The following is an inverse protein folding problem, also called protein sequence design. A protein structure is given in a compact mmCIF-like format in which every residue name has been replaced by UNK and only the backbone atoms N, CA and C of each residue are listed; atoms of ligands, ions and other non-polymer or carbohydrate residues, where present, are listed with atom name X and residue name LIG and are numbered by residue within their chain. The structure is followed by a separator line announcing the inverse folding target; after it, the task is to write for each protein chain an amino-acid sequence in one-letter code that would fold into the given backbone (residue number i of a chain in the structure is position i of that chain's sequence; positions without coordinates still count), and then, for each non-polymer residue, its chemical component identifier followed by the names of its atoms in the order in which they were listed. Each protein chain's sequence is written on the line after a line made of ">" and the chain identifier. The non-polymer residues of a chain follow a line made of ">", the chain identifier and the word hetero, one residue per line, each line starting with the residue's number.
data_IF_478342983329
#
_entry.id   IF_478342983329
#
_cell.length_a   1.000
_cell.length_b   1.000
_cell.length_c   1.000
_cell.angle_alpha   90.00
_cell.angle_beta   90.00
_cell.angle_gamma   90.00
#
_symmetry.space_group_name_H-M   'P 1'
#
loop_
_entity.id
_entity.type
_entity.pdbx_description
1 polymer ?
#
# COMPACT_ATOMS: atom_id res chain seq x y z
N UNK A 1 2.68 5.65 17.84
CA UNK A 1 3.28 5.28 16.28
C UNK A 1 4.08 3.80 16.53
N UNK A 2 3.71 3.00 16.00
CA UNK A 2 4.45 1.48 16.01
C UNK A 2 5.82 2.07 15.36
N UNK A 3 6.84 0.74 15.39
CA UNK A 3 8.31 1.13 15.39
C UNK A 3 8.23 0.51 13.41
N UNK A 4 7.32 -0.46 12.93
CA UNK A 4 6.91 -0.76 12.11
C UNK A 4 6.48 -0.14 10.66
N UNK A 5 5.55 0.71 11.41
CA UNK A 5 4.73 1.80 10.57
C UNK A 5 6.06 3.52 10.06
N UNK A 6 6.70 3.63 11.31
CA UNK A 6 7.60 4.48 11.11
C UNK A 6 8.45 4.16 10.05
N UNK A 7 9.29 2.86 9.91
CA UNK A 7 10.03 2.14 8.81
C UNK A 7 9.45 1.94 7.32
N UNK A 8 8.10 2.02 7.23
CA UNK A 8 7.57 1.88 6.20
C UNK A 8 7.04 3.34 5.67
N UNK A 9 7.37 4.57 6.48
CA UNK A 9 6.43 6.08 6.16
C UNK A 9 7.98 6.36 5.63
N UNK A 10 9.45 6.08 6.21
CA UNK A 10 10.31 6.47 6.03
C UNK A 10 11.11 6.23 4.62
N UNK A 11 10.81 4.67 4.38
CA UNK A 11 10.73 3.64 3.03
C UNK A 11 10.13 4.63 1.79
N UNK A 12 8.88 4.58 2.20
CA UNK A 12 7.94 5.45 1.19
C UNK A 12 9.26 6.72 0.58
N UNK A 13 8.84 7.46 1.78
CA UNK A 13 9.99 8.45 1.78
C UNK A 13 11.46 8.64 0.90
N UNK A 14 11.94 7.88 1.07
CA UNK A 14 13.36 7.50 0.55
C UNK A 14 12.69 7.13 -0.71
N UNK A 15 12.21 6.37 -1.03
CA UNK A 15 11.58 5.62 -2.44
C UNK A 15 11.26 7.41 -3.46
N UNK A 16 10.91 8.26 -2.60
CA UNK A 16 10.31 9.23 -3.37
C UNK A 16 9.18 9.04 -4.08
N UNK A 17 8.44 8.19 -4.12
CA UNK A 17 6.67 7.55 -4.94
C UNK A 17 6.23 8.92 -4.90
N UNK A 18 5.92 9.01 -6.01
CA UNK A 18 4.38 10.59 -6.11
C UNK A 18 3.19 9.91 -5.50
N UNK A 19 3.00 11.39 -5.04
CA UNK A 19 1.55 11.41 -4.33
C UNK A 19 0.49 10.74 -4.13
N UNK A 20 0.14 10.26 -5.82
CA UNK A 20 -0.88 9.62 -6.47
C UNK A 20 -0.73 7.96 -6.04
N UNK A 21 0.61 7.67 -5.50
CA UNK A 21 1.29 6.35 -5.90
C UNK A 21 0.93 5.31 -4.41
N UNK A 22 0.75 6.25 -3.26
CA UNK A 22 0.53 6.19 -2.03
C UNK A 22 -0.52 6.47 -1.10
N UNK A 23 -0.93 6.32 -0.15
CA UNK A 23 -1.51 7.18 1.00
C UNK A 23 -2.29 6.13 1.90
N UNK A 24 -3.10 7.07 2.71
CA UNK A 24 -4.10 6.32 4.08
C UNK A 24 -5.66 6.04 3.93
N UNK A 25 -6.02 4.71 4.78
CA UNK A 25 -7.32 4.79 4.72
C UNK A 25 -7.92 4.14 5.51
N UNK A 26 -9.08 4.36 5.74
CA UNK A 26 -9.77 3.77 6.83
C UNK A 26 -10.94 3.71 6.73
N UNK A 27 -11.22 2.44 7.19
CA UNK A 27 -12.47 1.51 7.27
C UNK A 27 -12.99 1.45 5.82
N UNK A 28 -12.95 1.24 5.12
CA UNK A 28 -13.26 0.96 3.49
C UNK A 28 -13.84 -0.70 3.45
N UNK A 29 -15.22 -0.60 3.30
CA UNK A 29 -16.24 -1.33 3.15
C UNK A 29 -15.81 -2.29 1.92
N UNK A 30 -15.40 -1.74 0.54
CA UNK A 30 -15.40 -2.36 -0.41
C UNK A 30 -14.50 -1.96 -1.04
N UNK A 31 -13.71 -2.39 -1.57
CA UNK A 31 -12.08 -2.61 -2.24
C UNK A 31 -12.54 -2.04 -3.79
N UNK A 32 -13.20 -2.81 -4.35
CA UNK A 32 -13.45 -2.91 -5.64
C UNK A 32 -14.01 -1.55 -6.23
N UNK A 33 -15.43 -0.41 -5.16
CA UNK A 33 -15.71 0.38 -5.08
C UNK A 33 -15.05 1.94 -5.13
N UNK A 34 -13.92 1.70 -3.76
CA UNK A 34 -13.05 2.58 -3.71
C UNK A 34 -11.97 2.85 -4.31
N UNK A 35 -11.20 1.70 -4.58
CA UNK A 35 -9.74 1.49 -5.14
C UNK A 35 -10.00 0.96 -7.01
N UNK A 36 -11.23 0.67 -6.94
CA UNK A 36 -11.45 -0.20 -8.54
C UNK A 36 -10.71 -1.72 -8.26
N UNK A 37 -10.34 -2.32 -7.27
CA UNK A 37 -9.61 -3.30 -7.28
C UNK A 37 -10.40 -4.66 -7.83
N UNK A 38 -9.95 -5.94 -8.55
CA UNK A 38 -10.30 -7.29 -8.97
C UNK A 38 -11.09 -7.84 -7.73
N UNK A 39 -10.21 -7.91 -6.71
CA UNK A 39 -11.29 -8.53 -5.61
C UNK A 39 -11.74 -7.63 -4.67
N UNK A 40 -13.16 -8.60 -3.91
CA UNK A 40 -13.51 -7.24 -3.46
C UNK A 40 -13.07 -7.90 -1.81
N UNK A 41 -12.79 -6.68 -1.06
CA UNK A 41 -12.22 -7.35 0.79
C UNK A 41 -13.00 -5.87 1.38
N UNK A 42 -13.03 -6.20 2.55
CA UNK A 42 -13.77 -5.16 3.72
C UNK A 42 -12.03 -4.97 4.56
N UNK A 43 -11.18 -3.71 4.29
CA UNK A 43 -10.25 -3.25 5.36
C UNK A 43 -11.00 -2.39 6.48
N UNK A 44 -10.92 -3.00 7.34
CA UNK A 44 -11.34 -2.87 9.03
C UNK A 44 -9.93 -1.92 9.78
N UNK A 45 -10.51 -0.40 10.03
CA UNK A 45 -9.28 -0.39 10.47
C UNK A 45 -7.81 0.82 9.73
N UNK A 46 -7.08 1.36 10.29
CA UNK A 46 -6.26 2.56 9.60
C UNK A 46 -5.43 1.39 8.48
N UNK A 47 -5.11 1.88 7.26
CA UNK A 47 -3.91 1.10 6.76
C UNK A 47 -3.23 2.66 6.06
N UNK A 48 -1.87 2.12 5.23
CA UNK A 48 -1.35 2.79 4.40
C UNK A 48 -1.57 1.29 3.09
N UNK A 49 -2.19 2.57 1.92
CA UNK A 49 -1.79 1.51 0.53
C UNK A 49 -0.61 2.23 -0.55
N UNK A 50 -0.22 1.30 -1.48
CA UNK A 50 1.11 1.45 -1.73
C UNK A 50 0.80 1.36 -3.39
N UNK A 51 0.41 1.79 -4.29
CA UNK A 51 0.34 1.44 -5.71
C UNK A 51 1.78 0.79 -6.30
N UNK A 52 1.81 -0.17 -6.83
CA UNK A 52 3.12 -0.90 -7.58
C UNK A 52 2.65 -1.35 -8.94
N UNK A 53 3.41 -0.60 -9.95
CA UNK A 53 3.33 -1.17 -11.23
C UNK A 53 4.48 -2.35 -11.46
N UNK A 54 3.81 -3.19 -12.38
CA UNK A 54 4.32 -5.12 -12.64
C UNK A 54 5.80 -4.56 -12.88
N UNK A 55 6.34 -3.30 -13.30
CA UNK A 55 7.71 -3.06 -13.98
C UNK A 55 8.60 -2.36 -13.03
N UNK A 56 8.24 -1.67 -11.91
CA UNK A 56 8.61 -0.89 -11.33
C UNK A 56 9.78 -1.92 -10.41
N UNK A 57 11.07 -1.34 -10.39
CA UNK A 57 12.24 -1.37 -9.71
C UNK A 57 12.38 -1.22 -8.56
N UNK A 58 11.38 -0.02 -8.48
CA UNK A 58 12.02 1.52 -7.88
C UNK A 58 10.93 1.25 -6.53
N UNK A 59 11.27 0.08 -5.60
CA UNK A 59 10.59 -0.45 -4.25
C UNK A 59 11.56 -0.86 -3.64
N UNK A 60 12.74 -0.71 -4.01
CA UNK A 60 13.87 -1.33 -3.04
C UNK A 60 14.16 -0.76 -1.79
N UNK A 61 13.71 0.33 -1.07
CA UNK A 61 13.69 0.84 0.40
C UNK A 61 12.70 0.29 1.15
N UNK A 62 11.19 -0.03 0.01
CA UNK A 62 10.11 -0.67 0.89
C UNK A 62 10.68 -1.91 1.41
N UNK A 63 11.13 -2.47 0.19
CA UNK A 63 11.62 -4.46 0.30
C UNK A 63 12.42 -4.25 1.52
N UNK A 64 13.52 -3.54 1.68
CA UNK A 64 14.70 -3.36 2.38
C UNK A 64 13.58 -3.12 4.00
N UNK A 65 13.18 -2.38 4.03
CA UNK A 65 12.17 -2.17 5.25
C UNK A 65 11.91 -3.40 6.12
N UNK A 66 11.72 -4.29 5.38
CA UNK A 66 11.52 -5.62 5.53
C UNK A 66 9.87 -5.48 6.17
N UNK A 67 9.05 -4.56 5.54
CA UNK A 67 7.32 -4.74 6.69
C UNK A 67 6.82 -5.64 5.37
N UNK A 68 5.96 -6.13 5.90
CA UNK A 68 4.86 -7.25 4.78
C UNK A 68 3.97 -6.58 4.56
N UNK A 69 3.34 -6.36 3.40
CA UNK A 69 1.81 -5.91 3.48
C UNK A 69 0.81 -7.26 4.12
N UNK A 70 -0.40 -6.35 4.13
CA UNK A 70 -1.57 -7.06 5.26
C UNK A 70 -2.32 -7.68 3.96
N UNK A 71 -2.56 -6.88 2.82
CA UNK A 71 -3.21 -7.90 1.19
C UNK A 71 -2.65 -6.68 0.59
N UNK A 72 -2.73 -7.61 -0.13
CA UNK A 72 -2.63 -7.34 -1.82
C UNK A 72 -2.84 -7.35 -2.95
N UNK A 73 -3.81 -6.56 -4.08
CA UNK A 73 -4.98 -6.96 -4.49
C UNK A 73 -4.49 -6.32 -5.82
N UNK A 74 -5.27 -6.77 -7.06
CA UNK A 74 -4.69 -6.29 -8.46
C UNK A 74 -5.57 -5.23 -8.66
N UNK A 75 -5.44 -3.65 -9.22
CA UNK A 75 -6.30 -2.59 -9.95
C UNK A 75 -5.94 -2.74 -11.76
N UNK A 76 -6.89 -2.91 -11.94
CA UNK A 76 -6.30 -2.90 -13.39
C UNK A 76 -4.77 -3.86 -14.11
N UNK A 77 -4.01 -3.17 -14.61
CA UNK A 77 -2.98 -3.82 -14.70
C UNK A 77 -1.34 -3.44 -13.75
N UNK A 78 -1.99 -2.73 -12.44
CA UNK A 78 -1.13 -2.47 -11.33
C UNK A 78 -1.22 -3.92 -10.14
N UNK A 79 -0.71 -3.23 -9.24
CA UNK A 79 -0.92 -4.01 -7.63
C UNK A 79 -1.15 -3.06 -6.75
N UNK A 80 -1.95 -2.75 -5.44
CA UNK A 80 -2.29 -2.66 -4.86
C UNK A 80 -1.63 -3.16 -3.52
N UNK A 81 -0.64 -2.76 -2.60
CA UNK A 81 -0.88 -3.23 -0.99
C UNK A 81 -1.16 -2.49 0.25
N UNK A 82 -1.20 -3.04 0.98
CA UNK A 82 -2.11 -2.19 2.08
C UNK A 82 -1.05 -2.85 3.34
N UNK A 83 -1.06 -1.74 3.86
CA UNK A 83 -0.10 -2.12 5.39
C UNK A 83 -0.62 -1.60 6.45
N UNK A 84 -1.29 -2.73 7.40
CA UNK A 84 -1.85 -2.11 8.50
C UNK A 84 -0.97 -1.51 9.63
N UNK A 85 -1.81 -0.13 10.07
CA UNK A 85 -1.40 0.95 11.11
C UNK A 85 -0.94 0.11 12.72
#
# INVERSE_FOLDING_TARGET
>A
MKKETFRLLDAINREGIDNGMWGFCQDIKDTTDYFGTAEKIELKGQFVYVYREPDTLFFGFIKEAGVKPTHTLTVEDATIDFYKL
#
